data_IF_175786605817
#
_entry.id   IF_175786605817
#
_cell.length_a   1.000
_cell.length_b   1.000
_cell.length_c   1.000
_cell.angle_alpha   90.00
_cell.angle_beta   90.00
_cell.angle_gamma   90.00
#
_symmetry.space_group_name_H-M   'P 1'
#
loop_
_entity.id
_entity.type
_entity.pdbx_description
1 polymer ?
#
# COMPACT_ATOMS: atom_id res chain seq x y z
N UNK A 1 78.34 17.78 10.92
CA UNK A 1 77.06 16.19 10.71
C UNK A 1 75.81 16.65 9.52
N UNK A 2 76.28 17.28 8.88
CA UNK A 2 75.73 17.61 7.65
C UNK A 2 75.60 17.20 6.23
N UNK A 3 77.19 16.14 6.52
CA UNK A 3 77.62 14.94 5.33
C UNK A 3 77.34 13.63 5.51
N UNK A 4 77.05 13.36 6.70
CA UNK A 4 76.61 11.52 6.82
C UNK A 4 75.26 11.62 6.56
N UNK A 5 74.32 12.44 6.61
CA UNK A 5 72.90 12.61 6.57
C UNK A 5 72.53 12.31 4.40
N UNK A 6 73.68 13.14 3.89
CA UNK A 6 73.55 13.24 2.40
C UNK A 6 73.76 12.13 2.04
N UNK A 7 75.00 11.41 2.36
CA UNK A 7 75.34 10.09 2.45
C UNK A 7 74.57 8.94 1.80
N UNK A 8 73.99 8.97 3.35
CA UNK A 8 72.83 7.87 3.62
C UNK A 8 71.25 7.86 3.00
N UNK A 9 71.27 9.20 2.77
CA UNK A 9 69.68 9.51 1.50
C UNK A 9 70.35 9.13 0.08
N UNK A 10 71.61 8.98 -0.17
CA UNK A 10 71.88 8.56 -1.40
C UNK A 10 72.27 7.40 -1.91
N UNK A 11 72.99 6.52 -1.01
CA UNK A 11 72.86 5.42 -0.85
C UNK A 11 71.78 4.53 -0.89
N UNK A 12 70.50 4.91 -0.12
CA UNK A 12 69.08 4.36 -0.02
C UNK A 12 68.30 4.67 -1.64
N UNK A 13 68.56 5.81 -2.36
CA UNK A 13 67.92 6.02 -3.47
C UNK A 13 68.67 5.31 -4.57
N UNK A 14 69.90 5.14 -4.50
CA UNK A 14 70.76 4.43 -5.47
C UNK A 14 70.51 2.97 -5.35
N UNK A 15 69.81 2.23 -4.44
CA UNK A 15 69.51 0.88 -3.95
C UNK A 15 68.00 0.79 -4.55
N UNK A 16 67.17 1.91 -4.75
CA UNK A 16 65.60 1.99 -5.53
C UNK A 16 65.40 2.17 -6.91
N UNK A 17 66.97 1.89 -7.91
CA UNK A 17 66.54 1.73 -9.18
C UNK A 17 66.43 0.25 -9.63
N UNK A 18 65.20 0.41 -9.96
CA UNK A 18 64.24 -0.94 -10.38
C UNK A 18 65.02 -2.11 -11.22
N UNK A 19 65.29 -3.11 -10.82
CA UNK A 19 66.08 -4.05 -11.20
C UNK A 19 65.50 -4.72 -12.09
N UNK A 20 66.68 -4.33 -13.52
CA UNK A 20 66.25 -4.95 -14.58
C UNK A 20 65.16 -6.50 -14.75
N UNK A 21 65.66 -7.08 -13.95
CA UNK A 21 64.87 -8.45 -13.58
C UNK A 21 63.56 -8.44 -13.08
N UNK A 22 63.08 -7.30 -12.27
CA UNK A 22 61.75 -6.74 -11.78
C UNK A 22 60.60 -6.44 -13.17
N UNK A 23 61.66 -5.48 -13.52
CA UNK A 23 61.18 -5.20 -15.21
C UNK A 23 60.88 -6.13 -16.36
N UNK A 24 61.86 -7.26 -16.36
CA UNK A 24 61.37 -8.32 -17.33
C UNK A 24 60.63 -9.19 -16.71
N UNK A 25 60.73 -9.25 -15.17
CA UNK A 25 59.05 -10.34 -14.74
C UNK A 25 57.83 -9.68 -14.84
N UNK A 26 57.33 -8.15 -14.80
CA UNK A 26 56.43 -7.47 -15.35
C UNK A 26 56.29 -7.90 -16.83
N UNK A 27 57.15 -7.46 -17.43
CA UNK A 27 56.97 -7.90 -19.15
C UNK A 27 57.08 -9.25 -19.36
N UNK A 28 57.22 -10.07 -19.07
CA UNK A 28 57.06 -11.41 -19.19
C UNK A 28 55.84 -11.59 -18.56
N UNK A 29 54.61 -11.13 -17.74
CA UNK A 29 53.99 -11.07 -17.12
C UNK A 29 52.86 -10.29 -18.50
N UNK A 30 52.83 -9.41 -19.03
CA UNK A 30 52.52 -8.59 -19.98
C UNK A 30 52.07 -9.50 -21.34
N UNK A 31 52.95 -10.26 -21.85
CA UNK A 31 52.85 -11.29 -22.83
C UNK A 31 51.79 -11.86 -22.94
N UNK A 32 50.97 -12.22 -22.03
CA UNK A 32 49.59 -13.02 -22.14
C UNK A 32 48.91 -12.15 -22.29
N UNK A 33 48.47 -12.18 -23.42
CA UNK A 33 47.16 -11.33 -24.01
C UNK A 33 46.13 -11.93 -23.57
N UNK A 34 45.41 -10.89 -22.53
CA UNK A 34 44.18 -11.41 -21.87
C UNK A 34 43.17 -11.93 -23.20
N UNK A 35 42.77 -12.63 -23.12
CA UNK A 35 41.51 -12.83 -23.91
C UNK A 35 40.14 -12.22 -23.30
N UNK A 36 39.49 -11.27 -24.39
CA UNK A 36 38.62 -10.67 -23.16
C UNK A 36 37.57 -11.84 -22.88
N UNK A 37 37.79 -11.91 -22.03
CA UNK A 37 36.63 -13.01 -20.97
C UNK A 37 35.12 -12.16 -21.40
N UNK A 38 35.06 -11.14 -21.58
CA UNK A 38 34.23 -10.26 -22.13
C UNK A 38 33.51 -9.84 -23.71
N UNK A 39 32.96 -10.97 -24.67
CA UNK A 39 32.37 -10.46 -25.79
C UNK A 39 31.41 -9.43 -25.79
N UNK A 40 31.31 -8.44 -26.57
CA UNK A 40 30.17 -7.63 -26.35
C UNK A 40 28.86 -8.13 -26.78
N UNK A 41 28.80 -9.42 -27.40
CA UNK A 41 27.84 -9.81 -27.80
C UNK A 41 27.20 -10.80 -26.79
N UNK A 42 28.20 -11.07 -25.61
CA UNK A 42 27.55 -11.80 -24.11
C UNK A 42 26.62 -10.43 -23.54
N UNK A 43 26.72 -9.25 -24.02
CA UNK A 43 25.92 -8.01 -22.89
C UNK A 43 25.06 -7.92 -23.12
N UNK A 44 25.05 -7.85 -25.24
CA UNK A 44 23.42 -7.15 -25.52
C UNK A 44 22.54 -8.79 -25.67
N UNK A 45 23.37 -9.65 -25.51
CA UNK A 45 21.76 -11.30 -25.65
C UNK A 45 21.27 -11.33 -24.16
N UNK A 46 22.50 -10.81 -23.12
CA UNK A 46 21.90 -10.89 -21.80
C UNK A 46 20.86 -9.83 -21.62
N UNK A 47 21.26 -8.50 -21.88
CA UNK A 47 20.34 -7.46 -21.51
C UNK A 47 19.14 -8.14 -22.41
N UNK A 48 19.28 -8.21 -23.43
CA UNK A 48 17.99 -8.43 -24.40
C UNK A 48 17.01 -9.31 -24.00
N UNK A 49 17.74 -10.96 -23.59
CA UNK A 49 16.77 -11.78 -22.80
C UNK A 49 16.49 -11.31 -21.62
N UNK A 50 16.55 -10.66 -20.36
CA UNK A 50 16.61 -9.65 -19.53
C UNK A 50 15.12 -9.01 -19.27
N UNK A 51 15.21 -7.58 -20.71
CA UNK A 51 14.09 -7.35 -21.01
C UNK A 51 13.01 -8.27 -21.65
N UNK A 52 13.37 -8.39 -21.97
CA UNK A 52 11.97 -9.90 -23.33
C UNK A 52 11.59 -10.38 -21.77
N UNK A 53 12.13 -10.99 -20.75
CA UNK A 53 11.51 -11.87 -19.46
C UNK A 53 10.98 -10.65 -18.28
N UNK A 54 11.58 -9.66 -18.29
CA UNK A 54 10.72 -8.68 -17.30
C UNK A 54 9.13 -7.96 -18.04
N UNK A 55 9.46 -7.93 -19.34
CA UNK A 55 8.05 -7.37 -20.26
C UNK A 55 6.98 -8.39 -20.47
N UNK A 56 7.42 -9.71 -20.54
CA UNK A 56 6.47 -11.10 -20.12
C UNK A 56 5.71 -11.09 -18.77
N UNK A 57 6.82 -11.07 -17.67
CA UNK A 57 6.53 -10.59 -16.55
C UNK A 57 5.06 -9.74 -16.09
N UNK A 58 5.51 -8.08 -16.95
CA UNK A 58 5.03 -6.56 -16.88
C UNK A 58 3.35 -7.32 -17.74
N UNK A 59 3.42 -7.82 -18.77
CA UNK A 59 2.58 -8.41 -19.71
C UNK A 59 1.88 -9.27 -19.30
N UNK A 60 2.14 -10.04 -18.82
CA UNK A 60 1.66 -11.99 -18.53
C UNK A 60 1.12 -11.60 -17.31
N UNK A 61 1.33 -11.08 -16.06
CA UNK A 61 0.61 -10.99 -15.33
C UNK A 61 -0.95 -10.38 -15.41
N UNK A 62 -1.87 -11.05 -15.07
CA UNK A 62 -3.29 -10.32 -15.39
C UNK A 62 -2.95 -9.03 -14.16
N UNK A 63 -3.23 -7.84 -14.61
CA UNK A 63 -2.96 -6.45 -13.51
C UNK A 63 -4.42 -6.51 -12.52
N UNK A 64 -4.46 -7.27 -11.08
CA UNK A 64 -5.77 -7.37 -10.41
C UNK A 64 -6.02 -5.99 -10.08
N UNK A 65 -6.55 -5.28 -11.08
CA UNK A 65 -7.26 -4.24 -10.76
C UNK A 65 -8.62 -4.45 -10.04
N UNK A 66 -8.72 -4.35 -8.48
CA UNK A 66 -9.66 -4.57 -7.96
C UNK A 66 -10.90 -3.06 -8.22
N UNK A 67 -12.06 -3.86 -8.41
CA UNK A 67 -13.09 -3.08 -8.47
C UNK A 67 -13.21 -2.17 -7.74
N UNK A 68 -14.19 -0.55 -8.10
CA UNK A 68 -14.28 0.40 -6.59
C UNK A 68 -15.32 -0.39 -5.81
N UNK A 69 -16.35 -1.26 -6.29
CA UNK A 69 -17.32 -1.69 -5.00
C UNK A 69 -16.13 -3.03 -4.08
N UNK A 70 -15.26 -3.43 -4.93
CA UNK A 70 -13.82 -4.33 -4.16
C UNK A 70 -13.48 -3.14 -3.36
N UNK A 71 -12.66 -2.24 -3.78
CA UNK A 71 -11.92 -1.20 -2.42
C UNK A 71 -12.97 -0.45 -1.76
N UNK A 72 -14.29 -0.76 -1.63
CA UNK A 72 -15.00 0.27 -0.59
C UNK A 72 -15.25 -0.86 0.31
N UNK A 73 -15.63 -2.14 0.12
CA UNK A 73 -15.92 -3.75 0.61
C UNK A 73 -14.99 -3.83 1.49
N UNK A 74 -13.81 -4.06 0.59
CA UNK A 74 -12.34 -4.48 1.83
C UNK A 74 -12.28 -3.21 2.98
N UNK A 75 -12.02 -1.45 2.33
CA UNK A 75 -12.00 -0.58 3.51
C UNK A 75 -13.36 -0.61 4.21
N UNK A 76 -14.60 -1.18 4.09
CA UNK A 76 -15.19 -1.22 5.31
C UNK A 76 -14.74 -2.28 5.96
N UNK A 77 -14.40 -3.76 5.69
CA UNK A 77 -14.27 -4.43 6.73
C UNK A 77 -12.63 -4.57 7.49
N UNK A 78 -12.14 -3.51 6.47
CA UNK A 78 -11.24 -2.96 7.44
C UNK A 78 -11.49 -2.01 8.68
N UNK A 79 -12.06 -1.20 8.33
CA UNK A 79 -12.21 -0.33 9.19
C UNK A 79 -13.48 -1.06 10.13
N UNK A 80 -14.11 -2.38 9.86
CA UNK A 80 -14.82 -2.40 11.07
C UNK A 80 -14.14 -3.88 12.10
N UNK A 81 -12.75 -3.99 11.48
CA UNK A 81 -12.02 -5.12 12.61
C UNK A 81 -11.31 -4.03 13.43
N UNK A 82 -11.02 -2.85 12.69
CA UNK A 82 -9.77 -2.02 13.63
C UNK A 82 -10.61 -1.44 14.61
N UNK A 83 -12.23 -1.56 14.87
CA UNK A 83 -12.83 -1.72 16.09
C UNK A 83 -12.61 0.22 16.91
N UNK A 84 -12.74 0.85 16.52
CA UNK A 84 -12.19 2.27 16.92
C UNK A 84 -13.48 2.49 17.68
N UNK A 85 -13.22 3.32 19.11
CA UNK A 85 -14.75 3.67 19.67
C UNK A 85 -15.16 4.89 19.66
N UNK A 86 -16.52 5.17 19.34
CA UNK A 86 -17.35 6.18 19.33
C UNK A 86 -16.49 7.14 19.79
N UNK A 87 -16.51 8.39 18.85
CA UNK A 87 -16.53 9.75 19.48
C UNK A 87 -17.81 10.02 19.88
N UNK A 88 -18.93 9.61 19.64
CA UNK A 88 -20.40 10.63 20.55
C UNK A 88 -21.39 8.95 20.98
N UNK A 89 -21.38 8.69 21.53
CA UNK A 89 -22.19 8.02 22.95
C UNK A 89 -23.03 8.28 22.96
N UNK A 90 -24.58 8.33 21.79
CA UNK A 90 -26.12 8.15 21.76
C UNK A 90 -26.38 7.53 21.16
N UNK A 91 -27.37 7.30 21.55
CA UNK A 91 -28.98 6.66 20.51
C UNK A 91 -29.67 8.03 19.80
N UNK A 92 -29.34 9.18 19.95
CA UNK A 92 -29.73 9.96 18.70
C UNK A 92 -29.41 10.48 17.83
N UNK A 93 -30.02 10.26 16.74
CA UNK A 93 -29.67 10.16 15.22
C UNK A 93 -29.20 11.99 15.20
N UNK A 94 -30.42 12.81 15.31
CA UNK A 94 -30.33 14.10 15.37
C UNK A 94 -29.20 14.93 16.22
N UNK A 95 -28.82 14.13 17.83
CA UNK A 95 -27.72 14.59 18.12
C UNK A 95 -26.11 14.40 17.30
N UNK A 96 -26.31 13.20 17.02
CA UNK A 96 -24.97 12.45 16.18
C UNK A 96 -24.79 13.40 14.65
N UNK A 97 -25.99 14.01 13.74
CA UNK A 97 -25.98 14.61 12.95
C UNK A 97 -25.23 15.94 13.01
N UNK A 98 -25.82 16.55 14.41
CA UNK A 98 -25.24 17.88 14.90
C UNK A 98 -23.65 18.19 15.42
N UNK A 99 -23.36 16.88 15.53
CA UNK A 99 -22.00 16.89 16.32
C UNK A 99 -20.87 16.26 15.03
N UNK A 100 -21.69 15.61 14.17
CA UNK A 100 -20.67 15.36 13.21
C UNK A 100 -21.09 16.70 12.06
N UNK A 101 -20.82 17.57 12.25
CA UNK A 101 -20.90 19.38 11.29
C UNK A 101 -20.33 19.05 10.44
N UNK A 102 -18.83 18.68 10.16
CA UNK A 102 -18.15 18.32 9.22
C UNK A 102 -18.62 17.51 8.09
N UNK A 103 -19.75 16.74 7.99
CA UNK A 103 -20.15 15.95 6.93
C UNK A 103 -21.03 17.11 5.82
N UNK A 104 -20.66 16.74 4.52
CA UNK A 104 -21.22 17.61 3.31
C UNK A 104 -22.35 17.08 3.12
N UNK A 105 -23.25 16.16 3.72
CA UNK A 105 -24.60 15.23 3.49
C UNK A 105 -25.67 15.33 4.82
N UNK A 106 -26.38 15.00 4.95
CA UNK A 106 -27.59 14.66 5.77
C UNK A 106 -27.24 13.25 6.67
N UNK A 107 -26.96 12.81 7.40
CA UNK A 107 -27.55 11.56 7.90
C UNK A 107 -28.43 10.85 7.83
N UNK A 108 -28.76 9.69 7.20
CA UNK A 108 -30.27 8.93 7.05
C UNK A 108 -30.42 7.95 7.99
N UNK A 109 -31.55 7.74 8.92
CA UNK A 109 -32.21 6.42 9.41
C UNK A 109 -32.40 5.12 8.04
N UNK A 110 -31.35 5.01 8.41
CA UNK A 110 -31.45 3.27 6.87
C UNK A 110 -32.69 2.24 7.05
N UNK A 111 -33.08 2.07 6.10
CA UNK A 111 -33.96 0.70 5.90
C UNK A 111 -33.29 -0.38 6.35
N UNK A 112 -32.01 -0.68 6.12
CA UNK A 112 -31.18 -1.59 6.55
C UNK A 112 -30.56 -1.68 8.26
N UNK A 113 -31.05 -0.60 8.81
CA UNK A 113 -30.65 -0.42 9.94
C UNK A 113 -32.27 -0.39 11.55
N UNK A 114 -33.16 -0.59 10.76
CA UNK A 114 -34.54 -0.05 11.20
C UNK A 114 -34.65 -1.10 12.54
N UNK A 115 -34.01 -2.20 12.46
CA UNK A 115 -34.51 -3.58 13.64
C UNK A 115 -33.32 -3.43 14.67
N UNK A 116 -32.27 -2.16 14.46
CA UNK A 116 -31.20 -1.81 15.48
C UNK A 116 -30.98 -1.32 16.21
N UNK A 117 -30.57 -0.96 17.34
CA UNK A 117 -30.55 0.46 18.29
C UNK A 117 -29.21 0.79 18.29
N UNK A 118 -28.93 2.54 17.67
CA UNK A 118 -28.02 2.77 17.59
C UNK A 118 -27.71 3.67 18.98
N UNK A 119 -26.18 3.16 19.06
CA UNK A 119 -25.01 3.24 20.71
C UNK A 119 -24.23 4.30 20.01
N UNK A 120 -23.76 4.94 18.88
CA UNK A 120 -23.05 5.78 18.83
C UNK A 120 -22.19 6.28 17.30
N UNK A 121 -21.62 7.23 17.03
CA UNK A 121 -20.94 7.50 15.69
C UNK A 121 -19.46 8.42 15.68
N UNK A 122 -18.81 8.14 14.69
CA UNK A 122 -17.61 8.80 14.93
C UNK A 122 -17.60 9.22 12.96
N UNK A 123 -16.54 10.53 12.74
CA UNK A 123 -15.71 10.38 11.92
C UNK A 123 -15.13 9.29 11.01
N UNK A 124 -15.23 9.12 9.76
CA UNK A 124 -14.76 7.72 9.04
C UNK A 124 -14.08 8.64 7.72
N UNK A 125 -13.40 7.73 6.94
CA UNK A 125 -13.31 7.91 5.52
C UNK A 125 -13.60 6.92 4.69
N UNK A 126 -14.18 6.58 4.08
CA UNK A 126 -14.57 5.51 2.99
C UNK A 126 -14.03 6.66 1.30
N UNK A 127 -12.87 6.01 0.47
CA UNK A 127 -12.40 6.25 -0.57
C UNK A 127 -11.85 7.84 -0.83
N UNK A 128 -11.51 7.99 0.62
CA UNK A 128 -10.81 9.39 0.67
C UNK A 128 -11.76 10.38 1.40
N UNK A 129 -12.98 10.30 0.81
CA UNK A 129 -14.28 10.96 1.34
C UNK A 129 -14.71 10.59 2.59
N UNK A 130 -15.07 11.90 3.29
CA UNK A 130 -14.99 12.43 4.74
C UNK A 130 -16.89 11.35 4.41
N UNK A 131 -16.92 10.41 5.73
CA UNK A 131 -18.19 9.73 6.18
C UNK A 131 -18.65 9.60 7.47
N UNK A 132 -20.03 9.32 7.76
CA UNK A 132 -20.43 8.95 9.08
C UNK A 132 -19.86 7.38 8.85
N UNK A 133 -19.71 6.99 10.30
CA UNK A 133 -19.51 5.54 11.02
C UNK A 133 -20.35 5.36 12.51
N UNK A 134 -21.51 4.97 12.07
CA UNK A 134 -22.74 4.58 12.99
C UNK A 134 -22.22 3.44 13.99
N UNK A 135 -22.73 3.19 14.95
CA UNK A 135 -22.29 1.91 15.40
C UNK A 135 -23.54 1.88 16.50
N UNK A 136 -24.02 0.38 15.51
CA UNK A 136 -25.26 -0.01 16.14
C UNK A 136 -25.43 -1.25 16.70
N UNK A 137 -26.26 -1.99 17.69
CA UNK A 137 -26.40 -3.50 18.46
C UNK A 137 -27.58 -4.05 18.18
N UNK A 138 -27.84 -5.39 17.64
CA UNK A 138 -28.98 -5.99 17.77
C UNK A 138 -29.25 -6.31 19.39
N UNK A 139 -30.61 -7.13 19.48
CA UNK A 139 -31.24 -7.78 20.34
C UNK A 139 -30.51 -8.44 21.16
N UNK A 140 -29.48 -9.22 20.91
CA UNK A 140 -28.27 -10.21 21.04
C UNK A 140 -27.47 -9.55 20.77
N UNK A 141 -26.93 -8.34 21.07
CA UNK A 141 -26.00 -7.34 21.84
C UNK A 141 -24.93 -7.53 20.55
N UNK A 142 -25.40 -7.95 19.42
CA UNK A 142 -24.13 -8.62 18.15
C UNK A 142 -23.53 -6.94 17.90
N UNK A 143 -22.46 -6.02 17.62
CA UNK A 143 -22.37 -5.06 16.61
C UNK A 143 -22.47 -5.10 15.49
N UNK A 144 -22.66 -3.95 14.99
CA UNK A 144 -23.02 -3.48 13.54
C UNK A 144 -21.99 -2.08 13.58
N UNK A 145 -21.52 -2.35 12.39
CA UNK A 145 -20.66 -0.58 12.24
C UNK A 145 -21.68 -0.41 10.22
N UNK A 146 -21.99 0.76 10.29
CA UNK A 146 -22.78 1.32 9.23
C UNK A 146 -21.85 2.39 9.07
N UNK A 147 -21.52 2.33 7.75
CA UNK A 147 -20.62 3.83 7.08
C UNK A 147 -21.88 4.33 6.37
N UNK A 148 -21.73 5.47 6.31
CA UNK A 148 -22.66 6.37 5.05
C UNK A 148 -21.63 7.48 4.75
N UNK A 149 -21.64 7.38 3.39
CA UNK A 149 -20.60 8.44 2.92
C UNK A 149 -21.41 8.60 1.02
N UNK A 150 -21.50 9.91 0.61
CA UNK A 150 -22.21 10.22 -0.82
C UNK A 150 -22.19 9.59 -1.35
N UNK A 151 -22.87 9.06 -2.39
CA UNK A 151 -22.71 8.17 -3.15
C UNK A 151 -21.92 8.32 -4.51
N UNK A 152 -20.77 7.64 -4.66
CA UNK A 152 -19.93 7.75 -5.96
C UNK A 152 -20.68 7.80 -7.44
N UNK A 153 -20.07 8.53 -8.08
CA UNK A 153 -20.50 9.01 -9.47
C UNK A 153 -20.81 7.72 -10.46
N UNK A 154 -20.06 6.64 -10.24
CA UNK A 154 -20.60 5.05 -10.36
C UNK A 154 -21.44 4.41 -10.21
N UNK A 155 -21.88 4.90 -9.10
CA UNK A 155 -23.05 4.09 -8.56
C UNK A 155 -24.14 5.10 -7.87
N UNK A 156 -24.38 6.51 -8.89
CA UNK A 156 -25.19 6.87 -9.00
C UNK A 156 -27.00 6.81 -9.28
N UNK A 157 -26.73 6.12 -10.41
CA UNK A 157 -27.57 5.16 -11.00
C UNK A 157 -28.04 3.90 -10.77
N UNK A 158 -27.55 3.53 -9.60
CA UNK A 158 -27.66 2.36 -8.81
C UNK A 158 -28.99 2.18 -7.50
N UNK A 159 -29.38 1.32 -7.12
CA UNK A 159 -30.03 1.93 -6.27
C UNK A 159 -30.39 -0.14 -5.16
N UNK A 160 -30.51 0.40 -4.11
CA UNK A 160 -30.54 -1.02 -2.79
C UNK A 160 -29.50 -1.40 -2.86
N UNK A 161 -29.02 -3.25 -2.95
CA UNK A 161 -27.79 -3.72 -2.51
C UNK A 161 -26.79 -4.41 -3.81
N UNK A 162 -25.86 -3.79 -3.68
CA UNK A 162 -24.57 -3.16 -4.71
C UNK A 162 -23.84 -5.14 -4.70
N UNK A 163 -23.53 -5.23 -3.50
CA UNK A 163 -22.62 -5.99 -3.00
C UNK A 163 -22.69 -6.72 -1.83
N UNK A 164 -22.15 -7.75 -1.54
CA UNK A 164 -22.27 -8.36 -0.20
C UNK A 164 -21.23 -9.57 -0.63
N UNK A 165 -20.47 -9.58 0.61
CA UNK A 165 -19.50 -10.82 0.86
C UNK A 165 -19.15 -11.04 2.63
N UNK A 166 -18.77 -12.26 2.59
CA UNK A 166 -18.02 -12.47 4.04
C UNK A 166 -16.11 -12.49 3.52
N UNK A 167 -15.51 -11.28 4.40
CA UNK A 167 -14.25 -11.51 3.97
C UNK A 167 -13.69 -11.49 5.35
N UNK A 168 -12.57 -12.44 5.67
CA UNK A 168 -11.77 -12.64 7.38
C UNK A 168 -12.77 -11.98 8.51
N UNK A 169 -13.29 -13.09 8.25
CA UNK A 169 -15.09 -13.54 9.39
C UNK A 169 -15.86 -12.60 9.56
N UNK A 170 -15.78 -11.17 8.78
CA UNK A 170 -16.70 -10.34 8.87
C UNK A 170 -17.60 -10.46 7.40
N UNK A 171 -19.29 -10.40 7.96
CA UNK A 171 -19.79 -9.95 6.78
C UNK A 171 -20.14 -8.78 6.21
N UNK A 172 -20.00 -8.12 5.08
CA UNK A 172 -20.22 -6.75 4.64
C UNK A 172 -21.46 -7.01 3.77
N UNK A 173 -22.03 -5.87 3.58
CA UNK A 173 -23.29 -5.42 2.62
C UNK A 173 -22.84 -3.83 1.86
N UNK A 174 -23.15 -3.84 0.45
CA UNK A 174 -23.19 -2.21 0.37
C UNK A 174 -24.03 -2.18 -0.32
N UNK A 175 -24.73 -0.60 -0.01
CA UNK A 175 -25.98 -0.28 -0.86
C UNK A 175 -26.36 0.82 -0.81
N UNK A 176 -26.98 1.38 -1.89
CA UNK A 176 -27.65 3.01 -2.47
C UNK A 176 -28.71 2.98 -1.99
N UNK A 177 -29.44 4.09 -0.64
CA UNK A 177 -29.95 4.49 -0.41
C UNK A 177 -30.15 6.48 -0.39
N UNK A 178 -31.12 6.76 -0.74
CA UNK A 178 -31.03 8.16 -0.64
C UNK A 178 -30.02 8.75 -1.01
N UNK A 179 -29.35 8.19 -1.68
CA UNK A 179 -28.42 9.07 -2.55
C UNK A 179 -27.19 9.20 -1.68
N UNK A 180 -26.60 8.35 -0.70
CA UNK A 180 -25.81 8.05 0.12
C UNK A 180 -25.44 6.36 -0.07
N UNK A 181 -23.87 6.19 -0.40
CA UNK A 181 -23.85 4.76 -0.36
C UNK A 181 -23.45 4.09 1.18
N UNK A 182 -24.13 3.24 1.69
CA UNK A 182 -24.42 2.59 2.80
C UNK A 182 -23.66 0.97 2.56
N UNK A 183 -22.41 0.81 3.36
CA UNK A 183 -21.54 0.03 3.70
C UNK A 183 -22.29 -0.33 5.36
N UNK A 184 -22.50 -1.80 5.63
CA UNK A 184 -22.82 -2.16 6.47
C UNK A 184 -21.99 -3.33 7.16
N UNK A 185 -21.49 -3.76 8.18
CA UNK A 185 -20.65 -5.15 8.81
C UNK A 185 -20.75 -5.25 9.75
N UNK A 186 -20.74 -6.85 10.27
CA UNK A 186 -20.70 -7.34 11.62
C UNK A 186 -19.91 -8.68 11.53
N UNK A 187 -19.25 -8.82 12.50
CA UNK A 187 -18.50 -10.09 12.80
C UNK A 187 -19.25 -11.15 12.70
N UNK A 188 -18.90 -12.43 11.66
CA UNK A 188 -19.68 -13.59 11.90
C UNK A 188 -18.93 -14.31 13.23
N UNK A 189 -20.10 -14.93 13.52
CA UNK A 189 -19.84 -16.04 15.29
C UNK A 189 -18.51 -17.12 15.02
#
# INVERSE_FOLDING_TARGET
MMNDFKSKVRDHYSSIELSNERLEKLQSLEGKTSRPLFSWNIFVTGFATLSILFAVVLVGFPQVTRSLEDNILHEVVKNHIKNMPSEIETSNLFAISSKLSRLDFAIINSTYTSDKSLVGARYCSIQGVTAAQLQYKDTVGTRYTVYQVPVPKEFESRKGLIKESDISGVHVQIYVEKGLLIGKAYSLK
#
